data_IF_950140400982
#
_entry.id   IF_950140400982
#
_cell.length_a   1.000
_cell.length_b   1.000
_cell.length_c   1.000
_cell.angle_alpha   90.00
_cell.angle_beta   90.00
_cell.angle_gamma   90.00
#
_symmetry.space_group_name_H-M   'P 1'
#
loop_
_entity.id
_entity.type
_entity.pdbx_description
1 polymer ?
#
# COMPACT_ATOMS: atom_id res chain seq x y z
N UNK A 1 -2.58 -1.94 -2.27
CA UNK A 1 -1.70 -1.34 -1.56
C UNK A 1 -1.63 -0.52 -0.31
N UNK A 2 -3.10 -0.05 -0.43
CA UNK A 2 -3.08 1.13 0.87
C UNK A 2 -2.56 0.39 2.31
N UNK A 3 -3.29 -0.98 2.89
CA UNK A 3 -2.82 -1.69 4.06
C UNK A 3 -1.58 -1.71 4.28
N UNK A 4 -0.65 -2.36 3.33
CA UNK A 4 0.78 -2.31 3.31
C UNK A 4 1.58 -0.95 3.03
N UNK A 5 0.88 0.24 2.84
CA UNK A 5 1.85 1.16 3.03
C UNK A 5 1.03 2.12 4.48
N UNK A 6 0.24 1.26 4.90
CA UNK A 6 0.04 2.49 6.39
C UNK A 6 0.75 1.17 7.61
N UNK A 7 0.52 -0.43 7.06
CA UNK A 7 1.51 -1.02 7.75
C UNK A 7 3.25 -0.50 7.68
N UNK A 8 3.49 -0.31 6.49
CA UNK A 8 5.04 -0.35 6.53
C UNK A 8 5.65 1.50 7.40
N UNK A 9 4.45 1.93 6.93
CA UNK A 9 4.61 3.73 7.42
C UNK A 9 4.32 4.03 8.83
N UNK A 10 3.15 3.21 9.46
CA UNK A 10 2.86 3.77 10.42
C UNK A 10 2.98 2.81 11.56
N UNK A 11 3.27 0.99 11.55
CA UNK A 11 3.71 0.50 12.49
C UNK A 11 4.91 -0.53 12.44
N UNK A 12 5.86 0.09 11.13
CA UNK A 12 6.94 -0.92 11.21
C UNK A 12 8.09 0.23 10.47
N UNK A 13 7.71 1.39 10.57
CA UNK A 13 8.58 2.41 10.12
C UNK A 13 9.81 2.71 9.26
N UNK A 14 9.25 1.51 8.19
CA UNK A 14 9.98 1.32 6.90
C UNK A 14 9.28 1.67 6.32
N UNK A 15 10.59 1.70 4.87
CA UNK A 15 9.96 1.90 3.66
C UNK A 15 8.89 0.81 2.67
N UNK A 16 7.69 1.03 2.53
CA UNK A 16 6.95 0.09 1.77
C UNK A 16 7.90 -0.83 0.76
N UNK A 17 9.05 -0.57 -0.32
CA UNK A 17 9.57 -1.02 -0.80
C UNK A 17 10.33 -1.87 -0.26
N UNK A 18 10.42 -2.06 1.07
CA UNK A 18 11.88 -2.63 1.71
C UNK A 18 11.09 -3.36 3.02
N UNK A 19 10.06 -3.38 3.37
CA UNK A 19 9.42 -3.81 4.56
C UNK A 19 9.28 -5.19 4.75
N UNK A 20 9.34 -5.78 6.13
CA UNK A 20 9.11 -7.11 6.32
C UNK A 20 8.02 -7.12 7.24
N UNK A 21 7.36 -8.34 7.24
CA UNK A 21 6.61 -8.47 8.26
C UNK A 21 6.65 -9.79 9.16
N UNK A 22 7.26 -10.12 8.64
CA UNK A 22 7.74 -11.49 9.76
C UNK A 22 7.96 -11.47 11.33
N UNK A 23 7.48 -11.87 12.10
CA UNK A 23 7.92 -11.99 13.76
C UNK A 23 7.22 -11.02 14.22
N UNK A 24 6.77 -10.24 13.47
CA UNK A 24 5.85 -8.40 13.93
C UNK A 24 4.60 -9.17 14.46
N UNK A 25 4.35 -9.05 15.80
CA UNK A 25 2.94 -9.38 16.41
C UNK A 25 1.66 -8.27 16.51
N UNK A 26 2.75 -6.94 16.05
CA UNK A 26 1.72 -5.70 16.27
C UNK A 26 1.05 -5.71 15.12
N UNK A 27 1.74 -5.87 13.70
CA UNK A 27 1.22 -6.06 12.12
C UNK A 27 0.69 -7.59 12.20
N UNK A 28 0.56 -8.63 12.66
CA UNK A 28 -0.33 -9.43 12.93
C UNK A 28 -1.71 -9.10 13.55
N UNK A 29 -1.53 -8.48 14.87
CA UNK A 29 -3.11 -8.09 15.74
C UNK A 29 -3.72 -7.20 15.12
N UNK A 30 -3.19 -5.94 14.11
CA UNK A 30 -3.70 -5.27 13.39
C UNK A 30 -4.09 -5.80 12.34
N UNK A 31 -3.97 -6.58 11.41
CA UNK A 31 -4.28 -7.57 10.15
C UNK A 31 -5.46 -8.42 10.69
N UNK A 32 -5.41 -8.90 11.80
CA UNK A 32 -6.41 -9.91 12.42
C UNK A 32 -7.56 -8.87 12.71
N UNK A 33 -7.63 -7.96 13.49
CA UNK A 33 -8.40 -7.12 13.84
C UNK A 33 -9.44 -6.62 12.12
N UNK A 34 -8.68 -6.28 11.53
CA UNK A 34 -9.45 -6.59 10.06
C UNK A 34 -10.08 -7.76 9.53
N UNK A 35 -9.14 -9.05 9.28
CA UNK A 35 -9.86 -10.20 9.14
C UNK A 35 -10.85 -10.77 9.41
N UNK A 36 -10.75 -10.67 11.02
CA UNK A 36 -11.68 -11.20 11.78
C UNK A 36 -13.33 -10.90 11.72
N UNK A 37 -13.61 -9.64 10.57
CA UNK A 37 -14.67 -9.19 11.08
C UNK A 37 -15.61 -9.89 9.36
N UNK A 38 -14.54 -10.66 8.71
CA UNK A 38 -15.18 -11.46 7.63
C UNK A 38 -16.21 -10.21 6.49
N UNK A 39 -17.05 -11.00 6.40
CA UNK A 39 -18.26 -10.21 5.23
C UNK A 39 -19.43 -10.10 6.07
N UNK A 40 -19.30 -9.39 7.46
CA UNK A 40 -20.35 -9.14 8.32
C UNK A 40 -20.44 -7.41 8.29
N UNK A 41 -19.25 -6.95 7.92
CA UNK A 41 -18.95 -5.37 7.63
C UNK A 41 -18.73 -4.69 6.22
N UNK A 42 -18.93 -3.65 5.85
CA UNK A 42 -19.41 -3.01 4.90
C UNK A 42 -17.27 -2.94 4.40
N UNK A 43 -16.81 -2.95 3.63
CA UNK A 43 -15.49 -3.26 3.03
C UNK A 43 -14.92 -2.23 3.01
N UNK A 44 -15.67 -0.69 2.64
CA UNK A 44 -15.30 0.48 2.52
C UNK A 44 -14.87 0.96 4.11
N UNK A 45 -15.78 0.87 4.59
CA UNK A 45 -15.80 1.14 6.42
C UNK A 45 -14.73 0.52 6.71
N UNK A 46 -14.54 -0.94 6.92
CA UNK A 46 -13.49 -1.71 7.31
C UNK A 46 -12.09 -0.94 6.90
N UNK A 47 -12.35 -0.36 5.89
CA UNK A 47 -10.61 -0.02 5.37
C UNK A 47 -10.40 0.94 5.64
N UNK A 48 -11.21 2.11 5.74
CA UNK A 48 -10.79 3.61 6.04
C UNK A 48 -10.99 3.43 7.61
N UNK A 49 -11.29 2.96 8.28
CA UNK A 49 -11.37 2.71 9.94
C UNK A 49 -10.01 1.80 10.39
N UNK A 50 -9.44 1.27 9.37
CA UNK A 50 -8.29 0.85 9.40
C UNK A 50 -6.82 1.84 9.22
N UNK A 51 -7.26 2.37 8.06
CA UNK A 51 -6.35 2.96 7.57
C UNK A 51 -6.07 4.26 7.40
N UNK A 52 -7.39 5.38 7.90
CA UNK A 52 -7.80 6.34 8.27
C UNK A 52 -8.40 7.51 6.95
N UNK A 53 -8.29 6.21 5.89
CA UNK A 53 -8.82 7.08 4.20
C UNK A 53 -9.46 6.37 3.52
N UNK A 54 -10.56 6.71 2.23
CA UNK A 54 -10.78 6.08 1.90
C UNK A 54 -10.11 5.34 0.75
N UNK A 55 -10.91 4.62 -0.29
CA UNK A 55 -10.13 3.94 -1.55
C UNK A 55 -9.54 4.37 -2.41
N UNK A 56 -8.47 4.94 -2.71
CA UNK A 56 -7.20 5.22 -3.32
C UNK A 56 -6.19 5.13 -3.94
N UNK A 57 -5.67 5.34 -5.24
CA UNK A 57 -4.37 4.58 -5.84
C UNK A 57 -3.39 5.44 -5.21
N UNK A 58 -3.29 6.53 -4.72
CA UNK A 58 -1.79 7.00 -4.27
C UNK A 58 -1.20 5.82 -3.55
N UNK A 59 -1.52 5.15 -2.45
CA UNK A 59 -0.18 4.29 -2.06
C UNK A 59 0.41 3.25 -3.31
N UNK A 60 0.03 2.78 -4.30
CA UNK A 60 0.25 2.34 -5.82
C UNK A 60 1.20 3.34 -6.37
N UNK A 61 1.07 4.38 -6.56
CA UNK A 61 1.70 5.57 -7.16
C UNK A 61 2.93 5.64 -6.17
N UNK A 62 2.67 6.19 -5.12
CA UNK A 62 3.85 6.18 -4.31
C UNK A 62 5.09 5.29 -4.06
N UNK A 63 4.59 3.91 -3.70
CA UNK A 63 5.12 3.08 -3.83
C UNK A 63 6.24 2.73 -5.51
N UNK A 64 5.57 2.37 -6.79
CA UNK A 64 6.43 2.68 -7.93
C UNK A 64 7.16 3.76 -7.89
N UNK A 65 7.02 5.04 -7.47
CA UNK A 65 7.21 6.33 -7.78
C UNK A 65 8.72 6.31 -8.15
N UNK A 66 9.75 5.67 -7.43
CA UNK A 66 11.06 5.46 -7.79
C UNK A 66 11.67 4.94 -9.51
N UNK A 67 10.35 3.79 -9.37
CA UNK A 67 10.58 2.84 -10.91
C UNK A 67 10.20 3.85 -11.57
N UNK A 68 9.03 4.99 -11.81
CA UNK A 68 8.70 5.57 -12.24
C UNK A 68 9.26 6.82 -12.96
N UNK A 69 10.02 7.12 -12.52
CA UNK A 69 11.23 8.34 -12.06
C UNK A 69 12.52 7.41 -13.34
N UNK A 70 12.71 6.12 -13.13
CA UNK A 70 13.49 5.45 -13.65
C UNK A 70 13.12 5.37 -15.25
N UNK A 71 11.73 4.73 -15.38
CA UNK A 71 11.20 4.86 -16.29
C UNK A 71 11.26 5.66 -17.07
N UNK A 72 11.10 6.93 -16.38
CA UNK A 72 11.17 8.18 -17.66
C UNK A 72 12.27 9.17 -18.12
N UNK A 73 13.12 8.23 -17.08
CA UNK A 73 14.80 8.49 -17.99
C UNK A 73 14.61 7.80 -18.79
N UNK A 74 14.44 6.50 -18.94
CA UNK A 74 14.85 5.39 -19.88
C UNK A 74 14.04 5.55 -21.43
N UNK A 75 12.67 6.49 -21.32
CA UNK A 75 11.75 6.67 -22.14
C UNK A 75 12.48 8.13 -23.00
N UNK A 76 13.25 8.53 -22.57
CA UNK A 76 13.14 9.68 -23.44
C UNK A 76 13.71 9.87 -24.34
N UNK A 77 13.02 10.03 -25.55
CA UNK A 77 13.53 10.53 -27.00
C UNK A 77 12.62 8.81 -27.54
N UNK A 78 11.52 8.55 -26.43
CA UNK A 78 10.62 7.36 -27.10
C UNK A 78 9.35 7.68 -27.23
N UNK A 79 8.74 7.03 -28.21
CA UNK A 79 7.00 7.12 -27.99
C UNK A 79 6.38 6.41 -26.95
N UNK A 80 5.83 6.97 -26.72
CA UNK A 80 4.94 6.85 -25.30
C UNK A 80 3.98 6.42 -25.61
N UNK A 81 3.23 5.28 -25.10
CA UNK A 81 1.79 4.98 -25.46
C UNK A 81 1.80 3.61 -26.98
N UNK A 82 0.41 4.11 -27.23
CA UNK A 82 0.33 2.72 -28.19
C UNK A 82 -0.54 3.80 -29.83
N UNK A 83 -0.48 3.42 -30.56
CA UNK A 83 -1.41 3.90 -31.47
C UNK A 83 -2.98 3.20 -31.91
#
# INVERSE_FOLDING_TARGET
MQLHDYIARKILHQPPQSCNYADNKEVGTWLNNILKKGGTEDWRKVLKEATGEDISTRAMMDYFKPLMSWLEGQNKGRQIGWD
#
